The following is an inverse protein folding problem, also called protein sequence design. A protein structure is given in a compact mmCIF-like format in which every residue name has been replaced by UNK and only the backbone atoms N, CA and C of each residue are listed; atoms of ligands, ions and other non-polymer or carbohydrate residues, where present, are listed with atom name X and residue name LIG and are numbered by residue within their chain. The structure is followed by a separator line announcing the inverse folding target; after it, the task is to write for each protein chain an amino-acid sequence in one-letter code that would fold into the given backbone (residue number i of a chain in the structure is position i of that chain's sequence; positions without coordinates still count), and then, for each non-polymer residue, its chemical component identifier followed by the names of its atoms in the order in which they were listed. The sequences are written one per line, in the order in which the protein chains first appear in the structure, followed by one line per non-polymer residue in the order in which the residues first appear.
data_IF_638641027311
#
_entry.id   IF_638641027311
#
_cell.length_a   1.000
_cell.length_b   1.000
_cell.length_c   1.000
_cell.angle_alpha   90.00
_cell.angle_beta   90.00
_cell.angle_gamma   90.00
#
_symmetry.space_group_name_H-M   'P 1'
#
loop_
_entity.id
_entity.type
_entity.pdbx_description
1 polymer ?
#
# COMPACT_ATOMS: atom_id res chain seq x y z
N UNK A 1 17.93 34.36 -13.12
CA UNK A 1 18.46 33.23 -12.89
C UNK A 1 17.51 32.25 -13.50
N UNK A 2 18.41 31.22 -14.19
CA UNK A 2 18.58 30.09 -14.66
C UNK A 2 17.10 29.63 -14.42
N UNK A 3 16.09 28.74 -14.55
CA UNK A 3 14.98 28.32 -14.29
C UNK A 3 15.37 26.78 -14.81
N UNK A 4 16.93 26.43 -13.89
CA UNK A 4 17.27 24.91 -13.55
C UNK A 4 15.88 24.42 -12.78
N UNK A 5 15.22 23.29 -14.00
CA UNK A 5 13.52 22.25 -13.48
C UNK A 5 13.56 22.10 -12.36
N UNK A 6 13.06 22.99 -11.65
CA UNK A 6 13.20 22.45 -9.71
C UNK A 6 12.11 21.34 -9.68
N UNK A 7 12.52 20.15 -8.42
CA UNK A 7 12.46 19.34 -8.34
C UNK A 7 10.87 19.28 -8.15
N UNK A 8 9.99 18.03 -8.88
CA UNK A 8 8.88 17.79 -8.57
C UNK A 8 9.11 17.74 -7.08
N UNK A 9 7.88 17.84 -6.56
CA UNK A 9 7.37 17.52 -4.57
C UNK A 9 6.32 16.71 -4.63
N UNK A 10 6.41 16.28 -3.68
CA UNK A 10 5.15 15.28 -2.91
C UNK A 10 5.47 15.27 -1.39
N UNK A 11 4.13 14.97 -0.99
CA UNK A 11 3.80 14.62 0.55
C UNK A 11 3.22 13.17 0.31
N UNK A 12 3.33 12.18 1.72
CA UNK A 12 2.93 11.11 2.13
C UNK A 12 2.46 11.05 3.19
N UNK A 13 0.93 10.33 3.14
CA UNK A 13 0.26 10.38 4.60
C UNK A 13 0.25 9.09 4.41
N UNK A 14 0.04 8.13 6.06
CA UNK A 14 -0.01 7.10 6.04
C UNK A 14 1.30 5.90 5.77
N UNK A 15 2.42 6.63 5.74
CA UNK A 15 3.53 6.55 4.55
C UNK A 15 4.16 4.88 5.28
N UNK A 16 3.88 4.71 6.18
CA UNK A 16 4.53 2.84 6.75
C UNK A 16 6.09 3.88 6.95
N UNK A 17 6.87 2.34 6.31
CA UNK A 17 8.12 2.60 6.14
C UNK A 17 8.46 3.72 4.98
N UNK A 18 7.91 3.81 4.00
CA UNK A 18 8.15 4.96 3.29
C UNK A 18 8.33 3.88 1.72
N UNK A 19 8.13 2.71 1.72
CA UNK A 19 8.68 2.23 0.73
C UNK A 19 7.48 1.80 -0.80
N UNK A 20 6.14 2.07 -0.23
CA UNK A 20 4.92 2.78 -0.77
C UNK A 20 4.99 4.19 -1.96
N UNK A 21 6.13 4.47 -1.54
CA UNK A 21 6.33 6.05 -2.60
C UNK A 21 7.63 5.85 -2.82
N UNK A 22 8.53 4.83 -2.62
CA UNK A 22 10.14 5.54 -2.88
C UNK A 22 10.02 5.30 -4.35
N UNK A 23 9.83 4.90 -5.18
CA UNK A 23 9.47 5.72 -6.64
C UNK A 23 9.51 7.00 -6.68
N UNK A 24 8.92 7.72 -6.04
CA UNK A 24 8.79 9.17 -5.95
C UNK A 24 10.65 9.45 -6.09
N UNK A 25 10.88 8.71 -5.07
CA UNK A 25 12.22 9.19 -4.82
C UNK A 25 13.13 8.64 -6.35
N UNK A 26 13.28 7.59 -6.61
CA UNK A 26 13.66 6.95 -8.03
C UNK A 26 13.41 7.99 -9.49
N UNK A 27 12.39 8.74 -9.02
CA UNK A 27 11.64 9.50 -9.95
C UNK A 27 12.31 11.25 -9.85
N UNK A 28 13.45 11.04 -8.98
CA UNK A 28 13.83 12.69 -8.51
C UNK A 28 12.45 13.57 -7.76
N UNK A 29 11.66 13.02 -7.39
CA UNK A 29 10.74 14.25 -6.26
C UNK A 29 11.43 14.16 -4.98
N UNK A 30 11.23 15.58 -4.57
CA UNK A 30 11.30 15.98 -3.25
C UNK A 30 10.29 15.64 -2.45
N UNK A 31 10.58 14.88 -1.19
CA UNK A 31 9.86 14.71 -0.22
C UNK A 31 9.69 15.90 0.52
N UNK A 32 8.27 16.84 0.58
CA UNK A 32 8.07 17.98 2.04
C UNK A 32 7.61 17.30 2.94
N UNK A 33 6.46 16.22 3.13
CA UNK A 33 6.63 15.64 4.27
C UNK A 33 5.88 14.49 4.40
N UNK A 34 6.44 13.86 5.50
CA UNK A 34 5.58 11.87 5.38
C UNK A 34 4.84 12.15 6.62
N UNK A 35 3.68 11.33 7.13
CA UNK A 35 3.17 11.52 7.92
C UNK A 35 3.03 9.80 8.46
N UNK A 36 3.22 9.59 9.45
CA UNK A 36 3.24 8.61 9.96
C UNK A 36 3.38 8.19 11.61
N UNK A 37 2.48 7.34 12.24
CA UNK A 37 2.21 6.71 13.76
C UNK A 37 3.01 6.46 14.66
N UNK A 38 3.91 5.41 13.83
CA UNK A 38 4.63 4.27 14.17
C UNK A 38 6.12 5.06 14.01
N UNK A 39 7.23 5.67 15.29
CA UNK A 39 8.29 5.93 14.92
C UNK A 39 9.16 5.77 14.58
N UNK A 40 9.58 3.81 14.89
CA UNK A 40 9.65 3.06 14.28
C UNK A 40 9.95 2.96 13.03
N UNK A 41 8.76 3.13 12.10
CA UNK A 41 8.81 3.09 10.62
C UNK A 41 9.21 4.63 10.32
N UNK A 42 9.10 5.82 10.97
CA UNK A 42 10.05 7.00 10.38
C UNK A 42 11.24 7.13 10.52
N UNK A 43 11.42 6.15 11.33
CA UNK A 43 13.00 5.82 11.66
C UNK A 43 13.71 5.34 10.51
N UNK A 44 13.18 4.27 9.77
CA UNK A 44 13.24 3.85 8.41
C UNK A 44 13.42 4.32 7.35
N UNK A 45 12.53 5.85 6.94
CA UNK A 45 12.64 7.13 6.46
C UNK A 45 13.26 7.95 6.46
N UNK A 46 13.86 8.15 7.62
CA UNK A 46 15.09 9.19 7.82
C UNK A 46 16.57 8.37 7.83
N UNK A 47 16.93 7.07 7.96
CA UNK A 47 17.59 6.67 7.56
C UNK A 47 17.75 6.04 5.94
N UNK A 48 16.66 6.51 5.08
CA UNK A 48 16.96 6.46 4.16
C UNK A 48 16.90 7.59 3.30
N UNK A 49 16.68 8.90 3.91
CA UNK A 49 16.98 10.55 4.02
C UNK A 49 15.41 11.13 2.83
N UNK A 50 14.41 10.35 3.45
CA UNK A 50 13.31 10.62 2.25
C UNK A 50 13.06 12.23 2.14
N UNK A 51 12.91 12.61 3.04
CA UNK A 51 12.61 13.87 3.12
C UNK A 51 13.38 15.24 3.46
N UNK A 52 14.19 16.17 2.77
CA UNK A 52 14.92 17.13 2.57
C UNK A 52 15.14 17.59 4.26
N UNK A 53 14.13 17.89 5.05
CA UNK A 53 14.18 18.33 6.06
C UNK A 53 13.64 17.54 7.43
N UNK A 54 14.19 17.25 8.06
CA UNK A 54 13.98 16.85 9.91
C UNK A 54 12.58 17.23 9.92
N UNK A 55 11.84 18.51 9.63
CA UNK A 55 10.62 19.24 10.06
C UNK A 55 9.41 18.10 9.56
N UNK A 56 9.91 17.63 8.06
CA UNK A 56 9.28 17.24 7.27
C UNK A 56 8.90 15.41 7.45
N UNK A 57 9.21 15.11 8.34
CA UNK A 57 9.47 13.29 9.12
C UNK A 57 8.05 14.17 10.12
N UNK A 58 6.59 14.14 9.70
CA UNK A 58 5.85 14.10 10.87
C UNK A 58 5.14 13.47 11.61
N UNK A 59 5.85 12.64 12.95
CA UNK A 59 5.12 11.75 13.73
C UNK A 59 3.53 12.12 14.39
N UNK A 60 2.68 11.78 14.15
CA UNK A 60 1.13 11.92 14.67
C UNK A 60 0.19 11.36 13.84
N UNK A 61 -1.17 11.29 14.68
CA UNK A 61 -2.54 11.00 14.18
C UNK A 61 -2.70 11.94 13.24
N UNK A 62 -3.13 11.44 11.65
CA UNK A 62 -3.40 12.64 10.33
C UNK A 62 -4.72 12.94 10.88
N UNK A 63 -5.51 12.60 12.24
CA UNK A 63 -7.13 12.95 12.41
C UNK A 63 -6.83 14.29 13.49
N UNK A 64 -5.43 14.59 14.13
CA UNK A 64 -5.45 15.45 15.13
C UNK A 64 -4.53 17.03 14.25
N UNK A 65 -5.63 17.94 14.57
CA UNK A 65 -5.30 19.53 13.86
C UNK A 65 -3.72 20.07 14.47
N UNK A 66 -3.04 19.73 14.95
CA UNK A 66 -1.74 19.75 15.67
C UNK A 66 -0.71 19.17 14.03
N UNK A 67 -1.38 17.92 13.86
CA UNK A 67 -0.50 16.75 12.92
C UNK A 67 -0.61 17.77 11.69
N UNK A 68 -2.20 18.08 11.33
CA UNK A 68 -2.19 18.38 9.99
C UNK A 68 -1.88 19.98 10.19
N UNK A 69 -1.65 20.93 10.95
CA UNK A 69 -0.81 22.18 10.98
C UNK A 69 1.02 21.92 10.85
N UNK A 70 1.13 20.73 11.48
CA UNK A 70 2.89 20.52 11.07
C UNK A 70 3.03 19.93 9.59
N UNK A 71 1.96 19.79 8.80
CA UNK A 71 1.86 19.32 7.49
C UNK A 71 2.07 20.29 6.90
N UNK A 72 0.80 21.38 6.70
CA UNK A 72 0.72 22.76 6.74
C UNK A 72 1.94 23.78 6.66
N UNK A 73 2.54 23.65 7.92
CA UNK A 73 3.82 24.44 7.90
C UNK A 73 4.66 24.49 7.81
N UNK A 74 5.12 23.04 7.29
CA UNK A 74 6.05 22.60 5.97
C UNK A 74 5.81 22.93 4.45
N UNK A 75 4.59 22.76 4.01
CA UNK A 75 4.47 23.41 3.03
C UNK A 75 4.63 24.65 3.19
N UNK A 76 4.76 25.48 3.20
CA UNK A 76 4.57 27.43 4.00
C UNK A 76 6.17 27.25 3.60
N UNK A 77 7.01 26.64 4.26
CA UNK A 77 8.26 26.86 4.43
C UNK A 77 8.78 26.26 2.57
N UNK A 78 8.41 25.20 2.43
CA UNK A 78 8.73 25.26 0.83
C UNK A 78 8.19 26.42 -0.15
N UNK A 79 7.09 26.85 0.30
CA UNK A 79 6.38 28.27 -0.46
C UNK A 79 7.90 29.05 -0.43
N UNK A 80 8.50 29.45 0.69
CA UNK A 80 8.98 30.14 1.02
C UNK A 80 10.53 30.07 -0.11
N UNK A 81 10.74 28.78 -0.57
CA UNK A 81 11.79 28.37 -0.83
C UNK A 81 11.10 28.76 -3.13
N UNK A 82 10.17 29.20 -3.26
CA UNK A 82 9.64 29.52 -4.19
C UNK A 82 8.75 28.02 -4.71
N UNK A 83 8.62 27.27 -4.47
CA UNK A 83 7.80 26.14 -4.74
C UNK A 83 5.92 26.76 -4.50
N UNK A 84 5.61 26.83 -5.64
CA UNK A 84 4.35 27.42 -6.05
C UNK A 84 2.72 26.34 -5.38
N UNK A 85 2.92 25.07 -5.30
CA UNK A 85 2.22 24.07 -4.95
C UNK A 85 2.85 23.00 -4.74
N UNK A 86 2.74 21.65 -3.97
CA UNK A 86 2.82 20.51 -3.95
C UNK A 86 2.22 19.94 -5.21
N UNK A 87 3.55 19.38 -6.01
CA UNK A 87 2.88 18.31 -6.88
C UNK A 87 1.66 17.15 -6.81
N UNK A 88 2.21 16.36 -6.04
CA UNK A 88 1.45 14.89 -5.86
C UNK A 88 1.46 14.64 -4.10
N UNK A 89 0.07 14.29 -3.72
CA UNK A 89 -0.44 14.27 -2.72
C UNK A 89 -0.46 12.45 -2.72
N UNK A 90 0.42 11.63 -2.51
CA UNK A 90 -0.24 10.29 -2.00
C UNK A 90 -0.18 9.88 -0.69
N UNK A 91 -1.33 9.13 -0.42
CA UNK A 91 -2.41 8.17 1.06
C UNK A 91 -2.50 7.09 0.72
N UNK A 92 -1.84 6.21 1.30
CA UNK A 92 -2.03 4.65 1.76
C UNK A 92 -2.92 4.63 3.13
N UNK A 93 -4.35 4.97 3.11
CA UNK A 93 -5.10 5.06 4.68
C UNK A 93 -5.20 3.31 5.13
N UNK A 94 -5.29 2.96 6.32
CA UNK A 94 -5.64 1.90 6.51
C UNK A 94 -7.20 1.71 6.54
N UNK A 95 -8.32 0.96 6.09
CA UNK A 95 -9.09 0.42 6.28
C UNK A 95 -9.78 -0.46 6.93
N UNK A 96 -10.11 0.15 8.16
CA UNK A 96 -10.56 -0.78 9.17
C UNK A 96 -11.85 -1.18 9.23
N UNK A 97 -12.88 -1.14 8.23
CA UNK A 97 -13.89 -1.34 7.91
C UNK A 97 -13.92 -2.78 6.77
N UNK A 98 -13.01 -3.51 6.78
CA UNK A 98 -13.08 -4.53 5.48
C UNK A 98 -13.06 -5.84 5.94
N UNK A 99 -13.05 -6.09 7.21
CA UNK A 99 -12.98 -7.77 7.59
C UNK A 99 -14.58 -8.54 7.11
N UNK A 100 -14.76 -9.17 6.54
CA UNK A 100 -15.49 -10.13 5.53
C UNK A 100 -15.75 -10.87 7.01
N UNK A 101 -15.30 -10.97 8.02
CA UNK A 101 -15.18 -11.92 9.28
C UNK A 101 -15.47 -11.53 10.16
N UNK A 102 -15.86 -10.55 10.67
CA UNK A 102 -16.40 -9.78 12.05
C UNK A 102 -17.96 -9.28 11.55
N UNK A 103 -18.88 -10.52 12.15
CA UNK A 103 -20.46 -10.31 12.37
C UNK A 103 -20.42 -9.82 13.87
N UNK A 104 -20.02 -8.99 14.57
CA UNK A 104 -20.55 -8.74 16.06
C UNK A 104 -20.08 -7.16 16.04
N UNK A 105 -21.31 -6.16 16.20
CA UNK A 105 -21.35 -4.79 16.55
C UNK A 105 -22.16 -4.51 17.38
N UNK A 106 -21.30 -4.17 18.48
CA UNK A 106 -22.20 -3.20 19.88
C UNK A 106 -22.30 -1.88 18.81
N UNK A 107 -23.62 -1.23 19.23
CA UNK A 107 -24.05 0.08 18.71
C UNK A 107 -23.48 0.81 19.23
N UNK A 108 -22.17 0.67 19.98
CA UNK A 108 -21.42 2.30 20.14
C UNK A 108 -19.85 2.26 19.54
N UNK A 109 -19.51 1.19 18.25
CA UNK A 109 -18.37 0.87 17.73
C UNK A 109 -18.27 1.44 16.40
N UNK A 110 -17.82 2.87 17.03
CA UNK A 110 -16.74 3.18 15.63
C UNK A 110 -17.14 3.69 14.28
N UNK A 111 -17.01 5.14 13.91
CA UNK A 111 -17.00 5.82 13.02
C UNK A 111 -16.13 4.68 11.84
N UNK A 112 -16.79 4.33 10.75
CA UNK A 112 -16.07 3.47 9.65
C UNK A 112 -14.89 4.32 9.10
N UNK A 113 -13.77 3.89 8.58
CA UNK A 113 -12.69 4.21 7.55
C UNK A 113 -13.02 5.55 7.93
N UNK A 114 -12.86 6.53 9.20
CA UNK A 114 -12.26 7.59 9.34
C UNK A 114 -11.41 8.05 8.41
N UNK A 115 -9.86 7.56 8.73
CA UNK A 115 -8.59 7.52 8.42
C UNK A 115 -8.81 7.87 6.89
N UNK A 116 -9.68 7.50 6.12
CA UNK A 116 -9.64 7.33 4.66
C UNK A 116 -10.63 8.52 4.32
N UNK A 117 -11.62 9.39 5.19
CA UNK A 117 -12.66 10.50 5.08
C UNK A 117 -11.12 11.22 5.86
N UNK A 118 -10.00 11.47 6.75
CA UNK A 118 -9.32 11.94 6.60
C UNK A 118 -8.34 12.51 5.70
N UNK A 119 -7.42 11.09 5.11
CA UNK A 119 -7.05 11.52 3.67
C UNK A 119 -7.31 12.34 2.68
N UNK A 120 -8.89 12.23 2.22
CA UNK A 120 -9.42 13.18 1.40
C UNK A 120 -9.85 14.47 1.98
N UNK A 121 -10.19 14.71 3.19
CA UNK A 121 -10.54 16.32 3.60
C UNK A 121 -8.73 17.22 4.05
N UNK A 122 -7.51 16.13 4.27
CA UNK A 122 -6.24 16.54 3.95
C UNK A 122 -6.35 17.05 2.45
N UNK A 123 -5.89 16.57 1.40
CA UNK A 123 -5.76 16.15 -0.04
C UNK A 123 -6.98 17.50 -0.41
N UNK A 124 -7.92 17.92 0.00
CA UNK A 124 -8.76 19.04 -0.18
C UNK A 124 -8.43 19.90 0.03
N UNK A 125 -7.60 20.25 1.45
CA UNK A 125 -7.21 21.42 2.07
C UNK A 125 -5.78 21.23 0.71
N UNK A 126 -4.12 20.81 1.04
CA UNK A 126 -3.61 21.18 0.36
C UNK A 126 -3.77 21.36 -0.70
N UNK A 127 -4.64 20.57 -2.43
CA UNK A 127 -4.83 21.29 -2.80
C UNK A 127 -3.46 21.14 -3.60
N UNK A 128 -3.20 19.65 -4.01
CA UNK A 128 -2.25 19.64 -4.74
C UNK A 128 -2.50 18.89 -6.50
N UNK A 129 -1.46 19.26 -7.15
CA UNK A 129 -1.86 19.08 -8.67
C UNK A 129 -2.20 17.78 -8.97
N UNK A 130 -1.87 16.61 -7.89
CA UNK A 130 -1.95 15.14 -8.50
C UNK A 130 -2.59 14.99 -6.91
N UNK A 131 -3.35 13.76 -7.29
CA UNK A 131 -3.74 13.14 -5.58
C UNK A 131 -3.62 11.50 -6.08
N UNK A 132 -3.26 10.69 -5.59
CA UNK A 132 -2.86 9.25 -5.38
C UNK A 132 -3.31 8.44 -3.85
N UNK A 133 -4.28 7.99 -4.65
CA UNK A 133 -4.95 6.80 -3.59
C UNK A 133 -4.67 5.96 -3.21
N UNK A 134 -3.77 4.91 -2.84
CA UNK A 134 -3.74 3.13 -2.68
C UNK A 134 -4.71 2.62 -1.53
N UNK A 135 -5.16 1.37 -2.26
CA UNK A 135 -5.88 0.64 -1.16
C UNK A 135 -6.17 -0.82 -1.66
N UNK A 136 -6.58 -1.80 -0.97
CA UNK A 136 -7.78 -2.94 -1.57
C UNK A 136 -8.09 -2.59 -2.55
N UNK A 137 -8.29 -4.44 -2.88
CA UNK A 137 -9.85 -4.23 -4.12
C UNK A 137 -11.44 -3.39 -4.13
N UNK A 138 -11.49 -4.18 -2.93
CA UNK A 138 -12.88 -3.42 -2.50
C UNK A 138 -13.25 -2.03 -2.32
N UNK A 139 -11.82 -1.56 -1.84
CA UNK A 139 -12.14 0.34 -1.77
C UNK A 139 -13.13 1.42 -2.45
N UNK A 140 -13.61 0.92 -3.42
CA UNK A 140 -14.12 2.15 -3.85
C UNK A 140 -15.43 1.85 -3.48
N UNK A 141 -16.09 0.57 -3.31
CA UNK A 141 -17.41 0.24 -2.63
C UNK A 141 -17.77 0.34 -1.13
N UNK A 142 -16.31 0.14 -0.01
CA UNK A 142 -16.41 0.15 1.14
C UNK A 142 -16.97 1.29 1.68
N UNK A 143 -18.22 0.84 2.51
CA UNK A 143 -18.77 1.62 3.57
C UNK A 143 -17.90 2.66 4.31
N UNK A 144 -18.01 3.90 4.19
CA UNK A 144 -17.34 4.84 5.08
C UNK A 144 -18.77 5.80 6.20
N UNK A 145 -18.18 6.49 7.09
CA UNK A 145 -18.75 7.26 7.53
C UNK A 145 -18.30 8.93 6.99
N UNK A 146 -18.96 9.58 6.61
CA UNK A 146 -18.82 11.01 5.45
C UNK A 146 -18.85 11.98 6.44
N UNK A 147 -18.06 13.12 6.00
CA UNK A 147 -18.04 14.22 6.86
C UNK A 147 -19.64 14.72 7.46
N UNK A 148 -20.52 14.25 6.67
CA UNK A 148 -22.33 14.70 6.85
C UNK A 148 -22.84 13.47 8.08
N UNK A 149 -21.91 12.98 8.40
CA UNK A 149 -22.38 12.03 9.39
C UNK A 149 -23.27 10.73 8.45
N UNK A 150 -23.73 10.45 7.68
CA UNK A 150 -24.24 9.64 6.46
C UNK A 150 -23.38 8.73 6.16
N UNK A 151 -23.76 7.08 6.02
CA UNK A 151 -23.27 5.84 5.58
C UNK A 151 -22.86 5.91 3.91
N UNK A 152 -21.93 6.20 3.59
CA UNK A 152 -21.55 6.53 2.27
C UNK A 152 -20.62 5.39 1.79
N UNK A 153 -20.31 5.00 0.59
CA UNK A 153 -19.19 4.39 -0.36
C UNK A 153 -18.14 5.49 -0.49
N UNK A 154 -17.12 4.69 0.00
CA UNK A 154 -15.57 5.83 -0.29
C UNK A 154 -15.22 6.55 -1.49
N UNK A 155 -15.77 5.68 -2.42
CA UNK A 155 -15.67 6.44 -3.93
C UNK A 155 -16.75 7.61 -4.37
N UNK A 156 -18.10 7.48 -3.54
CA UNK A 156 -18.97 8.65 -3.53
C UNK A 156 -18.39 9.60 -2.11
N UNK A 157 -17.75 9.33 -1.29
CA UNK A 157 -17.11 10.77 -0.84
C UNK A 157 -16.14 11.22 -1.02
N UNK A 158 -15.11 10.66 -1.64
CA UNK A 158 -14.02 10.90 -3.06
C UNK A 158 -14.33 12.09 -3.76
N UNK A 159 -15.39 11.58 -4.71
CA UNK A 159 -16.24 12.31 -5.81
C UNK A 159 -16.78 13.85 -5.63
N UNK A 160 -17.44 13.29 -4.02
CA UNK A 160 -18.23 14.47 -3.75
C UNK A 160 -17.28 15.56 -2.98
N UNK A 161 -16.12 15.16 -2.46
CA UNK A 161 -15.17 16.20 -1.72
C UNK A 161 -14.37 16.72 -2.61
N UNK A 162 -13.85 15.57 -3.27
CA UNK A 162 -12.76 16.27 -4.83
C UNK A 162 -13.23 16.41 -5.76
N UNK A 163 -14.51 16.00 -6.41
CA UNK A 163 -14.37 16.09 -8.34
C UNK A 163 -15.41 17.44 -8.35
N UNK A 164 -15.09 18.59 -7.44
CA UNK A 164 -14.94 20.43 -7.75
C UNK A 164 -13.90 20.63 -8.44
N UNK A 165 -12.36 19.98 -7.41
CA UNK A 165 -11.12 20.84 -8.07
C UNK A 165 -10.72 19.68 -8.95
N UNK A 166 -11.05 18.30 -9.20
CA UNK A 166 -10.09 17.16 -9.39
C UNK A 166 -10.78 16.42 -10.79
N UNK A 167 -10.42 16.32 -11.68
CA UNK A 167 -10.79 14.74 -12.30
C UNK A 167 -10.38 13.58 -12.30
N UNK A 168 -10.76 12.59 -11.51
CA UNK A 168 -11.04 11.90 -11.08
C UNK A 168 -10.91 10.28 -11.77
N UNK A 169 -10.15 9.53 -11.85
CA UNK A 169 -10.44 8.28 -12.04
C UNK A 169 -9.90 6.84 -11.31
N UNK A 170 -10.63 5.88 -11.21
CA UNK A 170 -9.96 4.73 -10.48
C UNK A 170 -10.04 3.61 -10.89
N UNK A 171 -8.90 2.63 -11.04
CA UNK A 171 -8.92 0.97 -11.65
C UNK A 171 -8.21 0.25 -10.41
N UNK A 172 -8.90 -1.21 -9.98
CA UNK A 172 -8.48 -1.90 -9.72
C UNK A 172 -7.45 -2.92 -10.72
N UNK A 173 -6.47 -2.55 -10.48
CA UNK A 173 -4.79 -3.69 -10.87
C UNK A 173 -4.32 -4.68 -10.10
N UNK A 174 -4.06 -5.49 -10.89
CA UNK A 174 -3.08 -6.43 -10.12
C UNK A 174 -1.44 -5.95 -10.49
N UNK A 175 -0.62 -5.81 -9.50
CA UNK A 175 0.80 -5.18 -9.47
C UNK A 175 1.54 -6.60 -9.99
N UNK A 176 1.13 -7.39 -10.07
CA UNK A 176 1.68 -8.29 -10.38
C UNK A 176 1.87 -7.75 -12.38
N UNK A 177 0.86 -7.03 -12.82
CA UNK A 177 1.00 -6.96 -14.27
C UNK A 177 1.45 -5.59 -14.80
N UNK A 178 2.59 -5.06 -13.65
CA UNK A 178 3.07 -3.69 -13.95
C UNK A 178 4.59 -3.82 -13.31
N UNK A 179 5.12 -4.89 -12.85
CA UNK A 179 6.33 -4.47 -12.61
C UNK A 179 6.78 -5.71 -11.16
N UNK A 180 5.66 -5.94 -10.46
CA UNK A 180 6.02 -6.36 -9.33
C UNK A 180 5.69 -7.79 -8.94
N UNK A 181 6.42 -8.73 -8.33
CA UNK A 181 6.96 -9.73 -8.51
C UNK A 181 5.81 -10.52 -7.70
N UNK A 182 5.01 -9.95 -7.37
CA UNK A 182 3.82 -10.51 -6.17
C UNK A 182 2.29 -10.44 -6.73
N UNK A 183 1.84 -11.18 -6.54
CA UNK A 183 0.34 -11.14 -7.06
C UNK A 183 -0.45 -10.60 -5.99
N UNK A 184 -0.84 -8.77 -6.44
CA UNK A 184 -1.56 -7.99 -5.30
C UNK A 184 -2.09 -6.90 -6.26
N UNK A 185 -3.65 -7.80 -5.40
CA UNK A 185 -4.70 -6.91 -6.15
C UNK A 185 -5.07 -5.60 -5.62
N UNK A 186 -4.69 -4.27 -6.03
CA UNK A 186 -5.30 -2.77 -5.24
C UNK A 186 -5.77 -1.80 -6.25
N UNK A 187 -6.91 -1.09 -5.64
CA UNK A 187 -6.99 -0.19 -6.02
C UNK A 187 -6.67 1.33 -5.81
N UNK A 188 -5.83 1.70 -7.24
CA UNK A 188 -5.60 2.86 -7.23
C UNK A 188 -6.23 3.98 -8.11
N UNK A 189 -6.87 5.07 -7.28
CA UNK A 189 -7.55 6.27 -7.58
C UNK A 189 -6.61 7.58 -7.75
N UNK A 190 -6.29 7.94 -8.47
CA UNK A 190 -5.88 9.39 -9.51
C UNK A 190 -6.63 10.08 -9.82
N UNK A 191 -6.39 11.47 -9.06
CA UNK A 191 -7.02 12.48 -9.64
C UNK A 191 -6.04 13.58 -10.15
N UNK A 192 -5.80 14.38 -11.29
CA UNK A 192 -5.57 14.93 -11.75
C UNK A 192 -6.29 16.58 -11.55
N UNK A 193 -5.58 17.75 -10.68
CA UNK A 193 -5.89 19.15 -10.66
C UNK A 193 -6.60 19.81 -11.68
N UNK A 194 -7.90 20.48 -12.10
CA UNK A 194 -8.96 20.79 -13.17
C UNK A 194 -7.58 22.15 -13.99
N UNK A 195 -7.35 22.50 -13.41
CA UNK A 195 -6.19 23.57 -13.71
C UNK A 195 -5.28 22.76 -15.19
N UNK A 196 -4.70 21.49 -14.75
CA UNK A 196 -4.22 20.35 -16.01
C UNK A 196 -4.72 19.93 -16.30
N UNK A 197 -6.39 19.62 -16.48
CA UNK A 197 -6.84 18.71 -17.47
C UNK A 197 -6.74 18.63 -19.08
N UNK A 198 -6.76 20.16 -19.18
CA UNK A 198 -6.28 20.46 -20.74
C UNK A 198 -5.00 19.64 -21.39
N UNK A 199 -4.20 18.99 -20.67
CA UNK A 199 -2.76 19.08 -20.73
C UNK A 199 -2.82 17.24 -19.70
N UNK A 200 -3.44 16.98 -19.34
CA UNK A 200 -3.10 15.23 -18.63
C UNK A 200 -4.29 15.09 -18.20
N UNK A 201 -4.35 13.61 -19.00
CA UNK A 201 -5.73 12.98 -18.31
C UNK A 201 -5.16 12.01 -17.32
N UNK A 202 -6.05 11.84 -16.27
CA UNK A 202 -6.19 10.91 -15.12
C UNK A 202 -5.44 9.48 -15.81
N UNK A 203 -6.25 9.52 -16.66
CA UNK A 203 -6.17 7.46 -17.38
C UNK A 203 -4.59 7.39 -17.70
N UNK A 204 -4.13 8.29 -18.32
CA UNK A 204 -2.90 8.40 -19.23
C UNK A 204 -1.91 7.78 -17.78
N UNK A 205 -1.76 8.54 -16.82
CA UNK A 205 -1.03 8.34 -15.94
C UNK A 205 -0.54 6.77 -14.52
N UNK A 206 -1.46 5.77 -15.60
CA UNK A 206 -1.61 4.33 -14.78
C UNK A 206 -0.24 3.46 -16.22
N UNK A 207 0.33 2.95 -15.22
CA UNK A 207 1.45 1.99 -15.65
C UNK A 207 0.48 1.12 -16.83
N UNK A 208 1.71 1.26 -18.09
CA UNK A 208 1.58 0.05 -19.27
C UNK A 208 1.23 -1.36 -18.24
N UNK A 209 0.38 -2.01 -19.03
CA UNK A 209 0.52 -3.39 -18.86
C UNK A 209 1.92 -4.41 -18.99
N UNK A 210 2.38 -5.41 -18.04
CA UNK A 210 3.42 -5.64 -18.58
C UNK A 210 3.37 -7.62 -17.93
N UNK A 211 3.27 -8.51 -18.83
CA UNK A 211 3.46 -9.73 -18.44
C UNK A 211 3.75 -10.62 -16.97
N UNK A 212 4.15 -10.51 -16.01
CA UNK A 212 3.74 -10.86 -15.01
C UNK A 212 5.20 -12.41 -15.42
N UNK A 213 6.25 -11.75 -13.86
CA UNK A 213 7.18 -12.77 -14.45
C UNK A 213 7.10 -13.80 -13.10
N UNK A 214 7.25 -15.37 -13.62
CA UNK A 214 7.48 -16.27 -13.24
C UNK A 214 8.46 -16.72 -12.75
N UNK A 215 9.00 -17.03 -11.26
CA UNK A 215 9.84 -17.55 -10.72
C UNK A 215 10.47 -18.71 -11.65
N UNK A 216 11.97 -18.58 -11.46
CA UNK A 216 12.16 -19.88 -12.35
C UNK A 216 12.08 -20.78 -11.34
N UNK A 217 11.87 -22.25 -12.14
CA UNK A 217 11.32 -23.45 -11.94
C UNK A 217 12.39 -24.33 -10.87
N UNK A 218 13.41 -24.24 -11.25
CA UNK A 218 14.76 -24.95 -10.34
C UNK A 218 14.59 -23.72 -9.26
N UNK A 219 14.95 -22.57 -9.39
CA UNK A 219 15.06 -22.17 -8.06
C UNK A 219 13.86 -22.25 -7.21
N UNK A 220 12.84 -22.02 -7.52
CA UNK A 220 11.54 -22.86 -6.65
C UNK A 220 11.80 -23.89 -6.43
N UNK A 221 12.32 -24.75 -7.03
CA UNK A 221 12.57 -26.17 -6.56
C UNK A 221 13.35 -26.23 -5.49
N UNK A 222 14.54 -25.28 -5.44
CA UNK A 222 15.49 -25.48 -4.29
C UNK A 222 15.10 -24.68 -2.69
N UNK A 223 14.44 -23.85 -3.56
CA UNK A 223 13.30 -22.96 -2.41
C UNK A 223 12.98 -24.00 -1.58
N UNK A 224 11.58 -24.76 -2.03
CA UNK A 224 10.90 -25.60 -1.37
C UNK A 224 11.18 -26.68 -0.77
N UNK A 225 12.36 -27.44 -1.38
CA UNK A 225 13.22 -28.31 -0.72
C UNK A 225 13.92 -28.12 0.63
N UNK A 226 14.06 -26.95 0.66
CA UNK A 226 15.24 -25.97 1.88
C UNK A 226 13.97 -25.62 3.11
N UNK A 227 12.98 -25.49 2.41
CA UNK A 227 11.40 -24.84 3.19
C UNK A 227 11.28 -25.92 3.83
N UNK A 228 11.36 -27.10 3.13
CA UNK A 228 10.78 -28.32 4.11
C UNK A 228 11.64 -28.80 4.81
N UNK A 229 13.03 -28.82 4.89
CA UNK A 229 13.91 -29.35 5.64
C UNK A 229 13.80 -28.61 7.27
N UNK A 230 13.41 -27.10 6.73
CA UNK A 230 13.92 -25.95 7.45
C UNK A 230 12.36 -26.61 8.26
N UNK A 231 11.17 -26.70 7.97
CA UNK A 231 9.82 -26.59 8.62
C UNK A 231 10.33 -28.09 9.24
N UNK A 232 10.85 -29.25 9.20
CA UNK A 232 11.16 -30.47 9.99
C UNK A 232 11.84 -30.45 10.78
N UNK A 233 13.24 -29.69 10.63
CA UNK A 233 13.82 -29.24 11.79
C UNK A 233 13.09 -28.53 12.67
N UNK A 234 12.28 -27.77 12.86
CA UNK A 234 11.46 -26.97 13.54
C UNK A 234 10.14 -27.32 14.22
N UNK A 235 9.68 -28.42 13.83
CA UNK A 235 8.59 -29.88 14.17
C UNK A 235 9.36 -30.81 14.91
N UNK A 236 10.65 -31.13 14.65
CA UNK A 236 10.80 -32.33 14.99
C UNK A 236 11.64 -31.70 16.36
N UNK A 237 12.43 -30.79 16.32
CA UNK A 237 13.08 -30.47 17.57
C UNK A 237 12.67 -29.35 18.77
N UNK A 238 12.60 -30.37 19.95
CA UNK A 238 11.63 -29.88 20.88
C UNK A 238 12.56 -28.54 21.74
N UNK A 239 13.35 -28.18 21.37
CA UNK A 239 14.56 -27.02 21.81
C UNK A 239 13.67 -25.56 21.41
N UNK A 240 13.23 -26.02 19.70
CA UNK A 240 13.03 -25.10 19.06
C UNK A 240 11.34 -24.47 19.01
N UNK A 241 11.31 -23.25 19.23
CA UNK A 241 9.69 -22.68 19.33
C UNK A 241 9.22 -23.25 17.89
N UNK A 242 7.64 -23.90 18.62
CA UNK A 242 7.07 -24.09 17.40
C UNK A 242 6.03 -23.11 17.09
N UNK A 243 6.82 -22.23 15.68
CA UNK A 243 6.66 -21.66 14.20
C UNK A 243 5.69 -21.87 13.18
N UNK A 244 5.44 -23.01 13.18
CA UNK A 244 4.95 -23.79 12.23
C UNK A 244 4.02 -25.08 12.10
N UNK A 245 3.18 -25.40 11.21
CA UNK A 245 2.02 -26.75 11.45
C UNK A 245 2.30 -26.97 10.24
N UNK A 246 2.11 -28.31 10.49
CA UNK A 246 2.27 -29.58 9.46
C UNK A 246 1.52 -29.41 8.56
N UNK A 247 -0.09 -29.11 8.56
CA UNK A 247 -1.46 -29.25 7.72
C UNK A 247 -1.31 -27.80 6.99
N UNK A 248 -1.37 -26.91 7.92
CA UNK A 248 -0.85 -25.61 7.57
C UNK A 248 0.03 -25.49 6.25
N UNK A 249 1.18 -26.03 6.62
CA UNK A 249 2.09 -26.13 5.60
C UNK A 249 1.96 -26.77 4.23
N UNK A 250 1.40 -28.46 4.50
CA UNK A 250 0.53 -28.83 3.82
C UNK A 250 -0.20 -27.84 2.72
N UNK A 251 -1.27 -27.33 3.47
CA UNK A 251 -2.55 -26.29 2.62
C UNK A 251 -1.38 -25.00 1.56
N UNK A 252 -0.92 -24.48 2.37
CA UNK A 252 0.36 -23.92 1.09
C UNK A 252 0.54 -24.39 0.48
N UNK A 253 1.25 -25.91 -0.06
CA UNK A 253 1.82 -26.32 -0.87
C UNK A 253 0.31 -26.93 -1.62
N UNK A 254 -0.72 -26.73 -1.66
CA UNK A 254 -1.65 -27.68 -2.16
C UNK A 254 -2.42 -26.21 -2.94
N UNK A 255 -2.94 -24.61 -2.46
CA UNK A 255 -2.66 -23.67 -2.80
C UNK A 255 -1.67 -22.97 -3.58
N UNK A 256 -0.58 -23.01 -3.63
CA UNK A 256 0.75 -22.40 -4.21
C UNK A 256 1.13 -22.78 -5.56
N UNK A 257 0.88 -24.39 -5.87
CA UNK A 257 0.99 -25.32 -6.74
C UNK A 257 -0.52 -25.85 -7.64
N UNK A 258 -1.10 -25.02 -7.10
CA UNK A 258 -2.00 -25.60 -7.59
C UNK A 258 -2.82 -26.62 -7.77
N UNK A 259 -2.98 -27.64 -6.70
CA UNK A 259 -2.59 -29.31 -6.75
C UNK A 259 -3.20 -29.92 -5.70
N UNK A 260 -3.85 -31.29 -5.76
CA UNK A 260 -4.46 -31.55 -5.09
C UNK A 260 -3.30 -32.90 -3.99
N UNK A 261 -2.12 -32.89 -4.69
CA UNK A 261 -1.40 -34.19 -4.67
C UNK A 261 -0.48 -34.32 -3.45
N UNK A 262 -0.85 -33.56 -2.53
CA UNK A 262 -0.32 -33.54 -1.10
C UNK A 262 -1.42 -33.96 -0.05
N UNK A 263 -2.80 -33.71 -0.28
CA UNK A 263 -3.82 -33.94 0.92
C UNK A 263 -3.57 -35.45 1.43
N UNK A 264 -3.19 -36.44 0.56
CA UNK A 264 -3.19 -38.06 1.08
C UNK A 264 -1.93 -38.51 1.88
N UNK A 265 -0.91 -37.57 2.04
CA UNK A 265 0.12 -37.52 3.10
C UNK A 265 -0.67 -37.38 4.02
N UNK A 266 0.94 -38.64 4.67
CA UNK A 266 0.36 -39.03 6.60
C UNK A 266 1.09 -37.85 7.00
N UNK A 267 0.46 -37.41 8.27
CA UNK A 267 0.99 -36.44 9.23
C UNK A 267 2.64 -36.19 9.61
N UNK A 268 3.35 -35.62 9.21
CA UNK A 268 4.48 -35.26 9.76
C UNK A 268 5.63 -36.35 8.54
N UNK A 269 4.72 -36.55 7.29
CA UNK A 269 5.66 -37.38 6.63
C UNK A 269 6.67 -36.74 5.82
N UNK A 270 7.65 -35.81 5.83
CA UNK A 270 8.31 -34.74 4.97
C UNK A 270 9.03 -35.29 3.65
N UNK A 271 9.69 -36.73 4.16
CA UNK A 271 10.06 -37.58 2.50
C UNK A 271 8.88 -37.81 1.59
N UNK A 272 7.41 -38.23 2.14
CA UNK A 272 6.64 -38.21 1.13
C UNK A 272 6.01 -36.69 0.23
N UNK A 273 6.17 -35.51 1.05
CA UNK A 273 6.36 -34.17 0.35
C UNK A 273 7.19 -34.24 -0.12
N UNK A 274 8.72 -34.50 -0.16
CA UNK A 274 9.71 -34.46 -0.91
C UNK A 274 9.82 -35.01 -2.29
N UNK A 275 8.97 -36.24 -2.62
CA UNK A 275 8.51 -37.12 -3.63
C UNK A 275 7.85 -36.57 -4.55
N UNK A 276 6.29 -36.05 -3.47
CA UNK A 276 5.33 -35.22 -4.29
C UNK A 276 6.07 -33.71 -5.14
N UNK A 277 7.10 -32.94 -4.00
CA UNK A 277 7.85 -31.82 -4.56
C UNK A 277 8.76 -32.49 -6.09
N UNK A 278 9.27 -33.43 -5.84
CA UNK A 278 10.29 -33.94 -6.83
C UNK A 278 9.56 -34.54 -8.04
N UNK A 279 8.39 -35.13 -7.98
CA UNK A 279 7.59 -35.46 -8.98
C UNK A 279 6.91 -34.44 -9.94
N UNK A 280 6.46 -33.08 -8.97
CA UNK A 280 5.51 -32.30 -9.91
C UNK A 280 6.64 -31.48 -10.53
N UNK A 281 8.19 -31.22 -10.19
CA UNK A 281 9.06 -30.08 -10.55
C UNK A 281 10.14 -31.15 -12.33
N UNK A 282 9.90 -32.44 -11.61
CA UNK A 282 10.45 -33.25 -12.75
C UNK A 282 9.54 -33.88 -14.07
N UNK A 283 8.27 -33.19 -14.23
CA UNK A 283 7.65 -33.97 -14.87
C UNK A 283 7.43 -32.33 -16.07
#
# INVERSE_FOLDING_TARGET
MDKESRKLTYISLFSSAGVGCYGFNQAGFECIATNEIIERRLNIQRINRKCKYESGYIKGDATLPETKKQILDEIEKWRKEGYDTVDVVIATPPCQGMSVANHKKSDNEIVRNSLVVESILITKQIKSRFFIFENVASFMKTGCTAPDGTIKEIGKVIYEELGNDYIITSRTLNLKNYGSNSSRTRTVVIGVHKSLAEHIAPVELYPAFQEEKTLDRLYQYFCLVAKVDNIREYLTNDELPTIYNFRDFIYVLEVGLETEEFKTISDMDFDAVLKKIDYLYNA
#
